data_IF_074397736396
#
_entry.id   IF_074397736396
#
_cell.length_a   1.000
_cell.length_b   1.000
_cell.length_c   1.000
_cell.angle_alpha   90.00
_cell.angle_beta   90.00
_cell.angle_gamma   90.00
#
_symmetry.space_group_name_H-M   'P 1'
#
loop_
_entity.id
_entity.type
_entity.pdbx_description
1 polymer ?
#
# COMPACT_ATOMS: atom_id res chain seq x y z
N UNK A 1 4.50 -9.13 4.98
CA UNK A 1 4.71 -9.26 6.66
C UNK A 1 3.56 -10.40 6.85
N UNK A 2 4.27 -11.43 7.64
CA UNK A 2 3.84 -12.95 8.11
C UNK A 2 3.95 -12.87 9.42
N UNK A 3 3.01 -11.87 10.32
CA UNK A 3 2.82 -11.92 11.93
C UNK A 3 2.51 -13.47 12.38
N UNK A 4 1.64 -14.51 11.73
CA UNK A 4 1.99 -15.84 12.26
C UNK A 4 3.20 -16.13 12.46
N UNK A 5 4.07 -16.19 11.34
CA UNK A 5 5.53 -16.52 11.60
C UNK A 5 6.48 -15.77 12.85
N UNK A 6 6.03 -14.54 12.53
CA UNK A 6 7.01 -13.50 13.85
C UNK A 6 6.65 -13.98 15.16
N UNK A 7 5.35 -14.67 15.16
CA UNK A 7 4.57 -14.59 17.02
C UNK A 7 4.76 -16.40 16.51
N UNK A 8 5.39 -17.06 15.79
CA UNK A 8 5.51 -18.33 15.71
C UNK A 8 6.72 -18.91 16.93
N UNK A 9 6.39 -19.71 18.66
CA UNK A 9 6.96 -19.62 19.39
C UNK A 9 8.46 -21.18 18.99
N UNK A 10 8.53 -21.71 17.78
CA UNK A 10 9.61 -22.07 17.19
C UNK A 10 10.94 -21.44 17.20
N UNK A 11 10.13 -19.93 16.70
CA UNK A 11 11.04 -18.99 16.07
C UNK A 11 12.24 -18.34 17.43
N UNK A 12 11.85 -19.20 18.73
CA UNK A 12 12.94 -18.95 19.83
C UNK A 12 14.15 -19.44 19.62
N UNK A 13 14.00 -20.43 19.18
CA UNK A 13 15.73 -21.14 19.04
C UNK A 13 15.40 -21.59 17.93
N UNK A 14 14.86 -21.68 16.60
CA UNK A 14 15.22 -22.67 15.44
C UNK A 14 14.29 -21.58 14.45
N UNK A 15 14.29 -21.50 13.19
CA UNK A 15 13.89 -21.05 12.61
C UNK A 15 12.00 -21.04 12.43
N UNK A 16 11.31 -19.74 12.60
CA UNK A 16 9.86 -20.18 12.46
C UNK A 16 9.13 -21.11 11.35
N UNK A 17 7.96 -21.83 11.60
CA UNK A 17 7.22 -22.41 10.54
C UNK A 17 6.66 -21.48 9.42
N UNK A 18 7.40 -21.95 8.14
CA UNK A 18 6.52 -20.94 7.25
C UNK A 18 5.67 -21.19 7.01
N UNK A 19 4.72 -20.67 7.63
CA UNK A 19 3.05 -20.68 7.68
C UNK A 19 2.49 -20.53 6.53
N UNK A 20 3.03 -18.83 6.41
CA UNK A 20 2.30 -17.85 5.33
C UNK A 20 2.69 -18.84 4.06
N UNK A 21 3.63 -19.03 3.71
CA UNK A 21 3.88 -20.00 2.68
C UNK A 21 3.20 -21.20 2.53
N UNK A 22 2.90 -22.05 3.58
CA UNK A 22 1.69 -23.37 3.48
C UNK A 22 0.64 -23.09 3.24
N UNK A 23 0.24 -21.51 3.49
CA UNK A 23 -1.26 -21.00 3.53
C UNK A 23 -1.28 -20.87 1.60
N UNK A 24 -0.95 -20.46 0.98
CA UNK A 24 -0.05 -19.53 -0.26
C UNK A 24 -0.70 -21.03 -1.05
N UNK A 25 0.64 -22.13 -0.94
CA UNK A 25 0.27 -23.08 -1.62
C UNK A 25 -1.07 -24.22 -1.25
N UNK A 26 -1.13 -24.29 -0.36
CA UNK A 26 -2.82 -24.60 -0.51
C UNK A 26 -4.10 -24.00 -0.96
N UNK A 27 -3.72 -23.13 -0.82
CA UNK A 27 -4.92 -21.97 -2.06
C UNK A 27 -4.73 -21.83 -3.33
N UNK A 28 -3.27 -22.10 -4.08
CA UNK A 28 -2.92 -22.01 -5.52
C UNK A 28 -3.14 -23.40 -5.67
N UNK A 29 -2.70 -24.66 -4.66
CA UNK A 29 -3.40 -25.88 -5.22
C UNK A 29 -4.86 -26.15 -5.69
N UNK A 30 -5.62 -25.04 -4.29
CA UNK A 30 -6.95 -25.26 -4.44
C UNK A 30 -7.62 -24.66 -5.77
N UNK A 31 -6.98 -23.57 -6.40
CA UNK A 31 -7.29 -22.97 -7.68
C UNK A 31 -6.67 -23.97 -8.77
N UNK A 32 -5.53 -24.33 -8.70
CA UNK A 32 -5.67 -25.39 -9.79
C UNK A 32 -5.76 -26.56 -10.02
N UNK A 33 -6.81 -27.12 -9.05
CA UNK A 33 -7.40 -28.60 -8.95
C UNK A 33 -8.95 -28.09 -8.89
N UNK A 34 -9.27 -26.54 -9.16
CA UNK A 34 -10.77 -26.25 -9.34
C UNK A 34 -11.27 -26.72 -8.08
N UNK A 35 -10.94 -26.87 -6.98
CA UNK A 35 -11.68 -26.72 -6.06
C UNK A 35 -12.15 -25.22 -5.29
N UNK A 36 -11.56 -24.32 -5.53
CA UNK A 36 -12.37 -22.56 -5.56
C UNK A 36 -13.14 -22.53 -6.51
N UNK A 37 -14.31 -22.45 -6.19
CA UNK A 37 -15.66 -22.69 -7.14
C UNK A 37 -16.49 -21.35 -6.25
N UNK A 38 -17.03 -20.56 -7.43
CA UNK A 38 -18.32 -19.44 -7.79
C UNK A 38 -19.02 -20.03 -6.19
N UNK A 39 -19.48 -18.80 -5.14
CA UNK A 39 -20.01 -19.30 -4.20
C UNK A 39 -21.66 -18.45 -4.51
N UNK A 40 -22.83 -19.23 -5.10
CA UNK A 40 -24.12 -18.47 -5.24
C UNK A 40 -25.08 -18.52 -4.50
N UNK A 41 -25.72 -17.45 -4.04
CA UNK A 41 -26.68 -17.34 -3.30
C UNK A 41 -27.50 -18.27 -3.45
N UNK A 42 -28.25 -19.07 -2.01
CA UNK A 42 -29.64 -19.88 -1.82
C UNK A 42 -30.63 -18.93 -2.40
N UNK A 43 -30.43 -18.26 -2.00
CA UNK A 43 -31.77 -17.01 -2.28
C UNK A 43 -31.23 -15.69 -2.37
N UNK A 44 -32.53 -14.77 -3.49
CA UNK A 44 -31.93 -13.63 -4.12
C UNK A 44 -32.92 -12.83 -3.04
N UNK A 45 -32.43 -11.83 -2.58
CA UNK A 45 -33.65 -10.55 -1.33
C UNK A 45 -33.93 -9.67 -2.39
N UNK A 46 -33.59 -9.48 -3.53
CA UNK A 46 -34.93 -8.48 -4.43
C UNK A 46 -33.95 -7.26 -3.92
N UNK A 47 -32.77 -7.12 -3.29
CA UNK A 47 -32.07 -5.85 -3.02
C UNK A 47 -31.35 -5.36 -3.49
N UNK A 48 -30.69 -4.02 -4.07
CA UNK A 48 -30.01 -3.38 -4.58
C UNK A 48 -29.00 -3.05 -3.88
N UNK A 49 -27.57 -3.24 -4.28
CA UNK A 49 -26.52 -2.35 -3.00
C UNK A 49 -25.39 -1.60 -4.32
N UNK A 50 -24.88 -0.36 -4.22
CA UNK A 50 -23.99 0.18 -4.53
C UNK A 50 -23.03 0.39 -3.95
N UNK A 51 -21.73 -0.68 -4.70
CA UNK A 51 -20.87 -0.17 -3.59
C UNK A 51 -19.24 0.80 -4.41
N UNK A 52 -19.27 2.20 -3.80
CA UNK A 52 -18.37 2.95 -4.54
C UNK A 52 -16.84 2.90 -3.97
N UNK A 53 -15.71 2.05 -4.92
CA UNK A 53 -14.68 2.00 -5.04
C UNK A 53 -14.56 0.19 -4.95
N UNK A 54 -13.45 0.08 -5.57
CA UNK A 54 -13.07 -1.29 -5.94
C UNK A 54 -11.57 -1.50 -5.34
N UNK A 55 -11.09 -0.97 -4.11
CA UNK A 55 -10.18 -1.49 -3.31
C UNK A 55 -10.98 -2.92 -2.69
N UNK A 56 -9.43 -2.79 -1.51
CA UNK A 56 -10.06 -3.74 -0.63
C UNK A 56 -10.98 -4.14 0.47
N UNK A 57 -11.35 -2.98 0.71
CA UNK A 57 -12.76 -2.45 1.77
C UNK A 57 -13.80 -3.25 0.73
N UNK A 58 -13.73 -2.18 -0.48
CA UNK A 58 -14.85 -2.51 -1.69
C UNK A 58 -15.57 -3.94 -2.33
N UNK A 59 -14.46 -4.65 -2.23
CA UNK A 59 -14.23 -5.69 -3.18
C UNK A 59 -15.13 -6.95 -2.16
N UNK A 60 -13.93 -6.89 -0.44
CA UNK A 60 -14.25 -7.59 0.43
C UNK A 60 -15.85 -7.32 0.59
N UNK A 61 -16.76 -6.15 0.75
CA UNK A 61 -18.08 -5.88 0.95
C UNK A 61 -19.02 -6.32 -0.08
N UNK A 62 -18.72 -6.03 -1.52
CA UNK A 62 -19.53 -6.65 -2.59
C UNK A 62 -19.03 -8.31 -2.37
N UNK A 63 -18.35 -9.01 -2.40
CA UNK A 63 -18.50 -10.32 -2.34
C UNK A 63 -19.56 -10.43 -1.57
N UNK A 64 -19.43 -10.05 -0.03
CA UNK A 64 -19.98 -11.18 0.90
C UNK A 64 -21.59 -10.32 0.89
N UNK A 65 -22.06 -9.35 -0.22
CA UNK A 65 -23.27 -9.11 -0.28
C UNK A 65 -23.81 -9.75 -1.29
N UNK A 66 -22.86 -10.15 -2.37
CA UNK A 66 -23.45 -11.04 -3.52
C UNK A 66 -23.65 -12.38 -3.09
N UNK A 67 -22.79 -12.96 -2.04
CA UNK A 67 -23.33 -14.18 -1.18
C UNK A 67 -24.51 -14.23 -0.77
N UNK A 68 -24.25 -12.99 0.32
CA UNK A 68 -25.81 -12.99 0.66
C UNK A 68 -27.36 -12.88 -0.06
N UNK A 69 -27.28 -12.72 -1.56
CA UNK A 69 -28.13 -12.59 -2.27
C UNK A 69 -28.47 -11.31 -2.92
N UNK A 70 -27.82 -10.19 -2.39
CA UNK A 70 -28.15 -9.10 -3.44
C UNK A 70 -27.91 -8.88 -4.69
N UNK A 71 -28.05 -7.50 -5.07
CA UNK A 71 -27.53 -7.33 -6.63
C UNK A 71 -26.98 -6.25 -6.30
N UNK A 72 -25.51 -6.60 -6.89
CA UNK A 72 -23.91 -5.69 -6.19
C UNK A 72 -23.70 -4.89 -7.46
N UNK A 73 -23.06 -3.74 -7.71
CA UNK A 73 -22.73 -3.26 -8.36
C UNK A 73 -21.64 -2.25 -7.90
N UNK A 74 -20.26 -2.81 -8.45
CA UNK A 74 -19.04 -1.50 -7.44
C UNK A 74 -18.60 -0.94 -8.65
N UNK A 75 -19.07 0.35 -8.68
CA UNK A 75 -18.35 1.53 -9.09
C UNK A 75 -17.05 1.88 -9.40
N UNK A 76 -15.87 1.79 -10.21
CA UNK A 76 -14.77 2.22 -9.84
C UNK A 76 -14.30 3.19 -10.77
N UNK A 77 -13.17 4.21 -10.54
CA UNK A 77 -13.41 5.52 -11.53
C UNK A 77 -11.88 5.07 -12.24
N UNK A 78 -11.23 4.17 -11.82
CA UNK A 78 -10.14 3.35 -12.51
C UNK A 78 -10.89 3.03 -14.12
N UNK A 79 -9.25 2.29 -14.65
CA UNK A 79 -10.23 1.76 -15.93
C UNK A 79 -9.81 -0.40 -15.33
N UNK A 80 -9.00 -0.51 -14.13
CA UNK A 80 -9.22 -1.94 -14.00
C UNK A 80 -9.85 -1.87 -12.29
N UNK A 81 -10.19 -2.77 -11.76
CA UNK A 81 -10.44 -2.57 -10.20
C UNK A 81 -9.23 -3.66 -9.50
N UNK A 82 -9.18 -3.00 -8.50
CA UNK A 82 -8.43 -3.30 -7.22
C UNK A 82 -8.14 -2.17 -6.45
N UNK A 83 -8.19 -1.00 -7.12
CA UNK A 83 -7.51 -0.06 -6.39
C UNK A 83 -6.06 0.01 -5.73
N UNK A 84 -5.58 0.17 -4.79
CA UNK A 84 -4.17 0.25 -4.15
C UNK A 84 -3.64 -1.52 -4.20
N UNK A 85 -4.36 -3.14 -4.55
CA UNK A 85 -4.28 -3.93 -4.53
C UNK A 85 -3.73 -3.89 -5.89
N UNK A 86 -4.00 -3.17 -7.02
CA UNK A 86 -3.57 -3.16 -8.11
C UNK A 86 -2.74 -2.68 -8.75
N UNK A 87 -2.97 -0.85 -8.34
CA UNK A 87 -2.26 0.13 -8.53
C UNK A 87 -0.69 0.72 -7.86
N UNK A 88 -1.28 0.09 -6.44
CA UNK A 88 -0.44 0.84 -5.05
C UNK A 88 1.03 -0.31 -4.91
N UNK A 89 0.48 -1.52 -4.57
CA UNK A 89 1.25 -2.82 -4.08
C UNK A 89 1.93 -2.91 -5.42
N UNK A 90 3.56 -3.05 -5.21
CA UNK A 90 4.15 -3.64 -6.37
C UNK A 90 3.93 -5.44 -6.70
N UNK A 91 4.07 -5.32 -8.33
CA UNK A 91 4.06 -6.74 -8.85
C UNK A 91 4.81 -7.52 -7.88
N UNK A 92 5.90 -7.34 -7.61
CA UNK A 92 7.01 -8.13 -6.62
C UNK A 92 6.26 -8.54 -5.54
N UNK A 93 5.53 -7.97 -4.69
CA UNK A 93 4.64 -8.36 -3.56
C UNK A 93 3.65 -8.82 -3.67
N UNK A 94 2.76 -8.52 -5.04
CA UNK A 94 1.41 -9.27 -5.20
C UNK A 94 1.38 -8.91 -6.92
N UNK A 95 0.98 -10.37 -7.72
CA UNK A 95 1.17 -10.33 -8.88
C UNK A 95 -0.28 -10.14 -9.34
N UNK A 96 -0.66 -9.48 -10.01
CA UNK A 96 -2.22 -8.58 -10.76
C UNK A 96 -2.57 -9.89 -11.12
N UNK A 97 -2.22 -11.27 -11.66
CA UNK A 97 -2.99 -12.09 -11.47
C UNK A 97 -3.93 -12.73 -10.42
N UNK A 98 -3.60 -12.46 -9.37
CA UNK A 98 -3.82 -13.02 -8.20
C UNK A 98 -5.51 -12.13 -8.15
N UNK A 99 -5.35 -10.87 -8.53
CA UNK A 99 -6.88 -10.34 -8.68
C UNK A 99 -7.68 -10.56 -9.61
N UNK A 100 -7.23 -11.01 -10.83
CA UNK A 100 -7.99 -11.08 -11.90
C UNK A 100 -8.55 -12.45 -11.61
N UNK A 101 -7.82 -13.60 -11.25
CA UNK A 101 -8.77 -14.29 -11.33
C UNK A 101 -9.80 -14.50 -9.73
N UNK A 102 -9.76 -13.48 -8.67
CA UNK A 102 -10.92 -12.95 -7.82
C UNK A 102 -12.04 -12.14 -8.61
N UNK A 103 -11.57 -11.66 -9.60
CA UNK A 103 -12.82 -10.92 -9.73
C UNK A 103 -13.26 -11.44 -10.57
N UNK A 104 -12.66 -12.71 -11.58
CA UNK A 104 -13.56 -13.50 -12.45
C UNK A 104 -14.33 -14.40 -11.35
N UNK A 105 -14.17 -14.81 -10.41
CA UNK A 105 -15.03 -15.77 -9.58
C UNK A 105 -16.17 -14.72 -9.18
N UNK A 106 -15.70 -13.51 -8.32
CA UNK A 106 -16.86 -12.29 -7.88
C UNK A 106 -18.30 -12.12 -9.01
N UNK A 107 -17.67 -11.86 -10.17
CA UNK A 107 -17.96 -11.60 -11.49
C UNK A 107 -19.45 -13.11 -11.59
N UNK A 108 -18.31 -14.07 -11.30
CA UNK A 108 -19.57 -15.60 -11.76
C UNK A 108 -20.38 -15.66 -10.16
N UNK A 109 -19.94 -15.15 -9.24
CA UNK A 109 -21.37 -15.28 -7.96
C UNK A 109 -21.91 -13.94 -8.06
N UNK A 110 -22.23 -13.39 -9.13
CA UNK A 110 -23.19 -11.88 -9.32
C UNK A 110 -22.28 -10.95 -9.14
N UNK A 111 -21.56 -10.51 -8.73
CA UNK A 111 -20.85 -9.04 -8.70
C UNK A 111 -20.93 -8.42 -10.02
N UNK A 112 -21.47 -7.10 -10.43
CA UNK A 112 -21.32 -6.73 -11.46
C UNK A 112 -20.17 -5.55 -11.01
N UNK A 113 -19.52 -4.66 -12.23
CA UNK A 113 -18.22 -4.34 -12.06
C UNK A 113 -18.41 -3.10 -13.32
N UNK A 114 -18.29 -1.92 -12.62
CA UNK A 114 -18.34 -0.46 -13.87
C UNK A 114 -17.29 0.26 -13.35
N UNK A 115 -16.40 0.29 -14.32
CA UNK A 115 -15.16 0.69 -14.25
C UNK A 115 -15.26 1.92 -15.36
N UNK A 116 -14.08 3.06 -15.31
CA UNK A 116 -14.13 4.33 -15.56
C UNK A 116 -15.30 5.32 -15.04
N UNK A 117 -15.39 5.17 -13.71
CA UNK A 117 -16.85 5.89 -13.67
C UNK A 117 -16.52 6.29 -12.34
N UNK A 118 -16.34 7.77 -12.59
CA UNK A 118 -16.03 8.49 -11.02
C UNK A 118 -17.31 9.24 -10.72
N UNK A 119 -18.11 8.42 -9.53
CA UNK A 119 -18.85 8.78 -8.75
C UNK A 119 -18.76 10.46 -7.76
N UNK A 120 -19.35 11.20 -8.10
CA UNK A 120 -19.29 13.03 -7.61
C UNK A 120 -18.78 13.27 -9.11
N UNK A 121 -18.67 12.92 -10.07
CA UNK A 121 -18.01 13.52 -11.46
C UNK A 121 -19.14 13.05 -12.76
N UNK A 122 -18.65 11.75 -13.24
CA UNK A 122 -19.24 11.72 -14.34
C UNK A 122 -20.86 10.36 -14.09
N UNK A 123 -21.17 10.32 -12.68
CA UNK A 123 -22.48 10.20 -12.18
C UNK A 123 -22.46 10.88 -10.42
N UNK A 124 -23.86 11.00 -10.27
CA UNK A 124 -23.85 11.96 -9.20
C UNK A 124 -24.12 10.81 -8.24
N UNK A 125 -23.99 11.31 -6.93
CA UNK A 125 -24.23 10.21 -5.95
C UNK A 125 -25.66 9.95 -5.70
N UNK A 126 -26.46 11.41 -5.75
CA UNK A 126 -27.66 11.32 -5.70
C UNK A 126 -28.71 10.13 -6.51
N UNK A 127 -28.43 10.14 -7.79
CA UNK A 127 -28.78 9.00 -9.09
C UNK A 127 -28.05 7.42 -8.39
N UNK A 128 -27.14 7.52 -8.13
CA UNK A 128 -26.23 6.30 -7.61
C UNK A 128 -27.73 5.83 -6.13
N UNK A 129 -27.89 6.88 -5.51
CA UNK A 129 -28.61 6.69 -4.34
C UNK A 129 -30.25 6.07 -4.37
N UNK A 130 -30.85 6.74 -5.53
CA UNK A 130 -32.13 6.67 -5.94
C UNK A 130 -32.14 5.62 -6.99
N UNK A 131 -31.20 4.44 -7.48
CA UNK A 131 -31.22 3.22 -8.08
C UNK A 131 -31.14 2.31 -7.09
N UNK A 132 -30.35 2.59 -6.02
CA UNK A 132 -30.06 1.52 -5.13
C UNK A 132 -30.56 1.54 -3.88
N UNK A 133 -31.17 0.02 -3.28
CA UNK A 133 -31.40 0.28 -1.83
C UNK A 133 -30.49 0.53 -0.76
N UNK A 134 -29.25 0.35 -1.14
CA UNK A 134 -28.28 0.87 0.05
C UNK A 134 -27.01 1.47 -0.76
N UNK A 135 -25.88 1.66 -0.48
CA UNK A 135 -24.45 2.81 -0.75
C UNK A 135 -23.89 2.49 0.03
N UNK A 136 -22.61 2.04 -0.33
CA UNK A 136 -21.29 1.55 0.50
C UNK A 136 -19.95 2.42 0.03
N UNK A 137 -19.70 3.53 0.84
CA UNK A 137 -18.90 4.21 0.06
C UNK A 137 -17.31 3.29 0.53
N UNK A 138 -16.67 2.49 -0.09
CA UNK A 138 -14.93 2.49 -0.06
C UNK A 138 -13.88 2.88 -1.05
N UNK A 139 -14.06 4.35 -1.01
CA UNK A 139 -13.55 5.41 -1.89
C UNK A 139 -11.99 5.40 -1.48
N UNK A 140 -11.57 4.84 -0.16
CA UNK A 140 -10.18 4.96 0.13
C UNK A 140 -9.58 6.37 0.23
N UNK A 141 -8.30 6.75 0.41
CA UNK A 141 -8.11 8.25 0.90
C UNK A 141 -7.14 8.47 -0.23
N UNK A 142 -7.13 9.16 -1.09
CA UNK A 142 -5.90 9.51 -2.31
C UNK A 142 -5.38 10.90 -2.12
N UNK A 143 -5.93 11.61 -0.92
CA UNK A 143 -5.44 12.50 -0.58
C UNK A 143 -4.15 12.23 0.11
N UNK A 144 -3.02 12.52 -0.28
CA UNK A 144 -1.78 12.42 0.46
C UNK A 144 -1.64 12.73 1.56
N UNK A 145 -0.87 12.87 2.51
CA UNK A 145 0.29 14.08 3.68
C UNK A 145 1.15 14.40 2.56
N UNK A 146 1.18 16.14 2.11
CA UNK A 146 2.39 16.43 1.95
C UNK A 146 3.33 16.69 3.06
N UNK A 147 4.59 16.96 2.52
CA UNK A 147 5.78 18.21 3.07
C UNK A 147 6.00 18.89 2.96
N UNK A 148 5.08 20.22 2.97
CA UNK A 148 5.47 21.31 2.88
C UNK A 148 6.69 21.92 3.19
N UNK A 149 7.26 22.13 2.89
CA UNK A 149 8.88 22.46 3.19
C UNK A 149 9.37 23.36 2.18
N UNK A 150 10.81 24.64 2.20
CA UNK A 150 10.87 24.56 0.95
C UNK A 150 11.44 24.24 0.25
N UNK A 151 11.08 24.45 -1.58
CA UNK A 151 11.84 23.74 -2.21
C UNK A 151 11.41 22.53 -2.87
N UNK A 152 9.92 21.98 -2.11
CA UNK A 152 8.96 21.19 -2.57
C UNK A 152 8.36 21.16 -3.85
N UNK A 153 8.47 22.54 -4.24
CA UNK A 153 8.31 22.52 -5.85
C UNK A 153 8.96 21.92 -6.69
N UNK A 154 10.58 21.37 -6.33
CA UNK A 154 11.72 21.49 -7.35
C UNK A 154 10.94 19.83 -8.27
N UNK A 155 11.49 20.00 -9.87
CA UNK A 155 10.96 18.90 -10.43
C UNK A 155 12.39 17.78 -9.30
N UNK A 156 11.69 16.07 -10.19
CA UNK A 156 12.20 15.52 -9.12
C UNK A 156 11.44 14.68 -7.67
N UNK A 157 10.56 15.54 -7.18
CA UNK A 157 10.04 15.20 -6.14
C UNK A 157 8.58 15.00 -6.10
N UNK A 158 8.26 13.19 -6.03
CA UNK A 158 7.54 12.83 -6.66
C UNK A 158 6.34 12.36 -5.17
N UNK A 159 5.47 12.14 -5.20
CA UNK A 159 4.36 11.64 -3.79
C UNK A 159 4.24 9.95 -4.45
N UNK A 160 4.72 9.11 -3.35
CA UNK A 160 4.79 7.46 -3.35
C UNK A 160 3.81 7.04 -5.00
N UNK A 161 2.42 7.40 -4.68
CA UNK A 161 1.54 6.82 -5.58
C UNK A 161 1.28 7.29 -6.94
N UNK A 162 2.40 8.64 -7.09
CA UNK A 162 2.61 9.21 -7.98
C UNK A 162 3.82 8.70 -9.18
N UNK A 163 4.55 7.69 -8.03
CA UNK A 163 5.76 6.83 -8.90
C UNK A 163 5.05 5.38 -8.81
N UNK A 164 4.47 4.70 -7.71
CA UNK A 164 4.27 3.68 -7.76
C UNK A 164 2.86 2.95 -9.07
N UNK A 165 1.98 3.83 -9.22
CA UNK A 165 0.93 3.99 -10.10
C UNK A 165 1.58 3.34 -11.50
N UNK A 166 2.48 4.10 -12.15
CA UNK A 166 2.87 4.17 -13.41
C UNK A 166 4.13 3.21 -13.28
N UNK A 167 4.58 2.31 -12.10
CA UNK A 167 5.74 1.37 -12.01
C UNK A 167 4.60 0.01 -12.38
N UNK A 168 3.35 -0.23 -11.42
CA UNK A 168 2.29 -1.21 -11.82
C UNK A 168 2.25 -1.14 -13.03
N UNK A 169 1.61 0.62 -13.93
CA UNK A 169 0.64 0.13 -15.21
C UNK A 169 2.34 -0.31 -16.09
N UNK A 170 3.30 -0.43 -16.05
CA UNK A 170 4.59 -0.37 -16.60
C UNK A 170 4.37 -1.94 -16.85
N UNK A 171 4.32 -2.81 -16.07
CA UNK A 171 4.19 -4.33 -15.42
C UNK A 171 3.10 -5.12 -16.09
N UNK A 172 1.61 -4.07 -16.43
CA UNK A 172 0.55 -4.59 -16.76
C UNK A 172 0.85 -4.38 -18.47
N UNK A 173 1.75 -3.31 -19.14
CA UNK A 173 2.22 -3.39 -20.08
C UNK A 173 1.26 -1.91 -20.61
N UNK A 174 0.48 -1.39 -20.15
CA UNK A 174 0.13 0.22 -20.23
C UNK A 174 1.03 1.14 -20.87
N UNK A 175 2.25 0.99 -20.10
CA UNK A 175 3.08 2.09 -20.44
C UNK A 175 4.44 1.09 -21.15
N UNK A 176 5.48 1.76 -22.05
CA UNK A 176 6.38 1.62 -22.31
C UNK A 176 7.31 1.21 -21.63
N UNK A 177 7.53 2.63 -20.89
CA UNK A 177 8.65 2.90 -19.64
C UNK A 177 7.88 3.73 -18.62
N UNK A 178 8.37 3.99 -17.88
CA UNK A 178 8.26 4.35 -16.33
C UNK A 178 8.63 6.06 -16.42
N UNK A 179 7.31 6.68 -16.71
CA UNK A 179 7.61 8.17 -17.14
C UNK A 179 8.71 8.98 -16.00
N UNK A 180 9.26 8.44 -14.60
CA UNK A 180 10.21 9.05 -13.69
C UNK A 180 11.08 7.88 -13.43
N UNK A 181 11.72 7.35 -14.28
CA UNK A 181 12.65 6.30 -14.27
C UNK A 181 13.56 6.41 -13.18
N UNK A 182 14.00 5.90 -12.18
CA UNK A 182 15.08 6.15 -10.86
C UNK A 182 16.46 5.28 -11.38
N UNK A 183 16.63 5.17 -13.01
CA UNK A 183 18.13 4.24 -13.62
C UNK A 183 19.21 5.17 -13.29
N UNK A 184 20.20 4.65 -12.82
CA UNK A 184 21.50 5.60 -12.82
C UNK A 184 21.05 6.81 -11.51
N UNK A 185 20.18 6.92 -11.16
CA UNK A 185 19.60 8.30 -10.43
C UNK A 185 20.17 7.96 -8.24
N UNK A 186 20.60 8.75 -7.81
CA UNK A 186 20.29 8.40 -6.30
C UNK A 186 19.22 9.51 -5.90
N UNK A 187 18.59 8.08 -5.14
CA UNK A 187 17.00 8.16 -4.51
C UNK A 187 16.90 8.20 -3.43
N UNK A 188 16.26 9.17 -2.50
CA UNK A 188 16.01 9.27 -0.99
C UNK A 188 14.36 8.81 -0.65
N UNK A 189 14.01 8.02 -0.15
CA UNK A 189 12.59 8.08 0.40
C UNK A 189 12.05 8.55 1.49
N UNK A 190 11.65 9.14 1.33
CA UNK A 190 10.85 9.93 3.30
C UNK A 190 9.77 9.48 3.52
N UNK A 191 10.09 8.39 4.62
CA UNK A 191 9.04 7.43 5.24
C UNK A 191 9.71 5.96 5.23
N UNK A 192 9.31 5.65 6.30
CA UNK A 192 9.61 3.77 6.75
C UNK A 192 8.97 2.59 6.73
N UNK A 193 7.62 3.82 6.44
CA UNK A 193 6.17 2.22 6.41
C UNK A 193 6.02 1.82 5.19
N UNK A 194 5.17 0.90 5.00
CA UNK A 194 5.15 -0.06 3.87
C UNK A 194 5.35 0.22 2.29
N UNK A 195 4.92 1.80 2.55
CA UNK A 195 4.46 2.53 1.30
C UNK A 195 5.72 2.57 0.74
N UNK A 196 7.08 3.16 2.06
CA UNK A 196 8.17 3.26 1.70
C UNK A 196 9.09 2.53 1.22
N UNK A 197 8.89 1.12 1.36
CA UNK A 197 9.54 -0.41 1.01
C UNK A 197 9.28 -0.52 -0.05
N UNK A 198 8.13 0.06 -0.52
CA UNK A 198 7.26 -0.64 -1.67
C UNK A 198 8.24 0.30 -3.01
N UNK A 199 8.03 1.38 -2.50
CA UNK A 199 9.15 2.65 -3.18
C UNK A 199 10.01 1.68 -3.38
N UNK A 200 11.30 1.58 -1.99
CA UNK A 200 12.33 1.17 -2.25
C UNK A 200 12.63 0.20 -3.34
N UNK A 201 11.93 -0.99 -3.09
CA UNK A 201 11.89 -2.10 -4.29
C UNK A 201 11.53 -1.85 -5.42
N UNK A 202 10.70 -0.55 -5.50
CA UNK A 202 10.52 -0.42 -7.08
C UNK A 202 11.87 0.36 -7.87
N UNK A 203 12.22 1.13 -6.64
CA UNK A 203 13.64 2.15 -7.73
C UNK A 203 15.06 1.00 -7.47
N UNK A 204 14.97 -0.04 -6.53
CA UNK A 204 15.83 -1.05 -6.66
C UNK A 204 15.90 -1.68 -8.47
N UNK A 205 14.71 -2.08 -8.43
CA UNK A 205 14.50 -2.76 -10.10
C UNK A 205 14.28 -2.11 -11.18
N UNK A 206 14.62 -0.21 -11.37
CA UNK A 206 14.79 0.72 -12.13
C UNK A 206 16.14 0.96 -12.14
N UNK A 207 17.38 0.28 -11.34
CA UNK A 207 18.18 0.52 -11.62
C UNK A 207 19.16 1.80 -10.56
N UNK A 208 18.44 2.53 -9.63
CA UNK A 208 18.72 3.46 -8.49
C UNK A 208 20.48 2.98 -8.96
N UNK A 209 21.42 4.06 -8.61
CA UNK A 209 22.89 4.60 -8.36
C UNK A 209 23.15 4.18 -6.91
N UNK A 210 21.95 4.58 -5.68
CA UNK A 210 21.86 4.56 -4.16
C UNK A 210 20.68 5.06 -4.12
N UNK A 211 20.31 4.18 -3.00
CA UNK A 211 18.91 4.01 -2.28
C UNK A 211 19.10 4.45 -0.48
N UNK A 212 18.38 5.71 0.03
CA UNK A 212 18.57 6.03 1.05
C UNK A 212 17.15 6.56 1.47
N UNK A 213 16.40 5.31 2.83
CA UNK A 213 15.39 5.57 3.18
C UNK A 213 15.13 6.34 4.65
N UNK A 214 14.36 7.56 4.83
CA UNK A 214 15.02 8.30 6.13
C UNK A 214 13.17 8.09 6.66
N UNK A 215 13.71 7.82 8.21
CA UNK A 215 12.55 8.15 8.95
C UNK A 215 12.96 8.71 10.39
N UNK A 216 11.33 9.52 10.40
CA UNK A 216 11.38 10.70 11.38
C UNK A 216 11.08 9.62 12.78
N UNK A 217 11.16 8.54 12.97
CA UNK A 217 10.97 7.39 14.11
C UNK A 217 12.03 7.08 14.74
N UNK A 218 12.43 6.88 16.15
CA UNK A 218 13.88 6.33 16.57
C UNK A 218 13.67 5.17 15.50
N UNK A 219 15.46 4.13 15.84
CA UNK A 219 15.13 3.19 15.50
C UNK A 219 14.56 1.62 15.89
N UNK A 220 13.73 1.46 15.62
CA UNK A 220 13.08 -0.09 16.50
C UNK A 220 14.17 -0.58 17.44
N UNK A 221 13.74 -1.33 18.82
CA UNK A 221 14.92 -2.42 19.29
C UNK A 221 15.07 -3.66 18.42
N UNK A 222 16.05 -3.99 18.18
CA UNK A 222 16.01 -5.54 17.77
C UNK A 222 15.29 -6.46 18.53
N UNK A 223 14.62 -6.77 19.81
CA UNK A 223 13.60 -7.28 20.10
C UNK A 223 12.54 -6.51 20.54
N UNK A 224 11.69 -7.35 21.36
CA UNK A 224 10.76 -6.75 21.85
C UNK A 224 10.51 -5.85 22.53
N UNK A 225 10.35 -4.18 22.92
CA UNK A 225 10.18 -3.73 23.62
C UNK A 225 9.40 -4.18 24.68
N UNK A 226 10.01 -4.00 25.95
CA UNK A 226 9.37 -3.94 27.15
C UNK A 226 7.74 -3.22 27.53
N UNK A 227 7.97 -2.06 26.93
CA UNK A 227 6.40 -1.10 26.45
C UNK A 227 5.59 -1.61 25.80
N UNK A 228 5.65 -2.67 24.65
CA UNK A 228 4.77 -3.67 24.45
C UNK A 228 4.87 -5.09 24.66
N UNK A 229 4.69 -5.17 26.25
CA UNK A 229 4.61 -6.85 26.41
C UNK A 229 3.67 -7.25 25.62
N UNK A 230 3.62 -8.92 26.02
CA UNK A 230 2.64 -10.13 25.36
C UNK A 230 1.36 -9.47 26.09
N UNK A 231 0.09 -9.27 25.26
CA UNK A 231 -0.31 -10.08 24.32
C UNK A 231 -0.38 -8.44 23.24
N UNK A 232 0.17 -7.54 23.71
CA UNK A 232 0.54 -6.65 22.14
C UNK A 232 1.34 -6.41 21.09
N UNK A 233 0.65 -6.01 19.80
CA UNK A 233 1.60 -6.00 18.99
C UNK A 233 3.46 -5.88 19.52
N UNK A 234 4.02 -5.82 19.40
CA UNK A 234 5.34 -5.84 19.34
C UNK A 234 6.24 -4.35 18.69
N UNK A 235 6.73 -3.56 19.62
CA UNK A 235 7.63 -2.48 19.41
C UNK A 235 8.67 -3.39 19.24
N UNK A 236 9.15 -3.34 17.96
CA UNK A 236 10.97 -4.33 17.27
C UNK A 236 10.99 -4.10 15.90
N UNK A 237 12.56 -3.89 15.42
CA UNK A 237 12.74 -4.17 14.12
C UNK A 237 12.22 -4.77 13.27
N UNK A 238 11.68 -4.63 12.33
CA UNK A 238 11.23 -5.23 11.16
C UNK A 238 12.50 -5.04 10.00
N UNK A 239 12.15 -5.83 9.13
CA UNK A 239 12.88 -6.16 7.92
C UNK A 239 11.97 -6.34 6.85
N UNK A 240 11.42 -6.02 5.80
CA UNK A 240 10.96 -6.25 4.20
C UNK A 240 11.55 -6.68 3.44
N UNK A 241 11.51 -7.73 2.33
CA UNK A 241 12.35 -8.13 1.78
C UNK A 241 12.72 -7.23 0.86
N UNK A 242 12.04 -6.21 0.62
CA UNK A 242 12.68 -4.95 -0.12
C UNK A 242 13.97 -4.81 0.22
N UNK A 243 13.84 -4.38 1.82
CA UNK A 243 15.12 -3.81 2.50
C UNK A 243 16.15 -4.85 2.59
N UNK A 244 15.93 -6.18 2.47
CA UNK A 244 17.14 -7.19 2.53
C UNK A 244 17.90 -7.13 0.57
N UNK A 245 17.15 -6.40 0.03
CA UNK A 245 17.87 -5.76 -1.38
C UNK A 245 18.86 -5.09 -1.84
N UNK A 246 18.45 -4.24 -0.43
CA UNK A 246 20.06 -2.98 -0.14
C UNK A 246 19.09 -1.71 0.30
N UNK A 247 20.21 -0.56 0.30
CA UNK A 247 19.31 0.56 0.92
C UNK A 247 20.12 0.84 2.13
N UNK A 248 19.94 1.99 2.37
CA UNK A 248 20.47 2.74 3.37
C UNK A 248 19.34 3.04 4.66
N UNK A 249 18.79 2.26 5.74
CA UNK A 249 17.70 3.30 6.61
C UNK A 249 18.56 4.12 7.59
N UNK A 250 17.88 5.07 7.61
CA UNK A 250 18.04 6.35 8.97
C UNK A 250 17.19 6.63 9.41
N UNK A 251 17.54 7.13 11.00
CA UNK A 251 16.13 6.47 11.90
C UNK A 251 16.38 8.00 12.53
N UNK A 252 15.56 8.47 13.41
CA UNK A 252 15.30 9.84 14.03
C UNK A 252 16.03 10.86 13.27
N UNK A 253 15.20 10.79 11.80
CA UNK A 253 16.01 12.13 10.75
C UNK A 253 14.79 12.89 10.42
N UNK A 254 14.91 14.19 10.32
CA UNK A 254 13.51 14.93 9.98
C UNK A 254 14.30 15.95 8.65
N UNK A 255 13.51 16.01 7.49
CA UNK A 255 13.86 16.89 6.01
C UNK A 255 13.23 18.08 6.32
N UNK A 256 14.15 19.19 6.31
CA UNK A 256 13.94 20.62 6.76
C UNK A 256 13.79 21.64 5.52
N UNK A 257 14.30 21.00 4.24
CA UNK A 257 14.35 21.57 3.24
C UNK A 257 14.63 21.05 1.82
N UNK A 258 14.12 21.00 1.10
CA UNK A 258 14.67 20.68 -0.20
C UNK A 258 15.49 21.44 -0.96
N UNK A 259 16.96 21.50 -0.91
CA UNK A 259 17.81 21.96 -2.71
C UNK A 259 17.47 21.66 -3.52
N UNK A 260 18.19 22.32 -4.52
CA UNK A 260 17.90 22.45 -5.71
C UNK A 260 18.82 23.65 -6.97
N UNK A 261 19.11 22.49 -8.16
CA UNK A 261 19.83 24.05 -9.29
C UNK A 261 18.71 24.16 -10.45
N UNK A 262 18.52 25.06 -10.87
CA UNK A 262 17.74 25.28 -11.98
C UNK A 262 16.62 24.35 -11.99
N UNK A 263 15.38 24.80 -10.92
CA UNK A 263 14.12 23.94 -11.23
C UNK A 263 14.30 22.93 -10.46
N UNK A 264 15.47 21.65 -10.64
CA UNK A 264 15.62 20.35 -10.10
C UNK A 264 16.00 20.19 -8.57
N UNK A 265 15.21 19.33 -8.15
CA UNK A 265 16.27 18.52 -6.66
C UNK A 265 17.54 18.22 -6.80
N UNK A 266 18.30 18.92 -5.80
CA UNK A 266 19.47 18.17 -5.94
C UNK A 266 20.14 17.82 -4.61
N UNK A 267 19.41 17.40 -3.62
CA UNK A 267 19.77 17.14 -2.11
C UNK A 267 19.03 17.99 -1.42
N UNK A 268 18.67 17.40 -0.06
CA UNK A 268 18.11 18.00 0.76
C UNK A 268 18.73 18.26 2.23
N UNK A 269 17.94 19.45 2.59
CA UNK A 269 18.85 19.75 4.59
C UNK A 269 18.09 18.64 5.23
N UNK A 270 18.83 18.37 6.36
CA UNK A 270 18.13 17.29 7.11
C UNK A 270 18.38 18.04 8.90
N UNK A 271 17.67 17.55 9.57
CA UNK A 271 17.98 17.54 10.99
C UNK A 271 18.23 16.04 12.23
N UNK A 272 18.85 15.98 13.11
CA UNK A 272 18.57 14.98 13.41
C UNK A 272 17.40 14.94 14.68
N UNK A 273 16.42 14.91 14.99
CA UNK A 273 15.07 14.72 16.22
C UNK A 273 14.97 13.73 17.17
N UNK A 274 15.04 14.14 18.21
CA UNK A 274 14.58 13.09 18.99
C UNK A 274 12.86 13.12 19.67
N UNK A 275 12.54 11.87 20.13
CA UNK A 275 11.23 12.12 20.65
C UNK A 275 10.40 12.24 22.00
N UNK A 276 10.32 13.30 22.43
CA UNK A 276 9.92 13.82 24.17
C UNK A 276 8.49 13.72 24.09
N UNK A 277 8.34 13.47 25.00
CA UNK A 277 6.98 13.59 25.61
C UNK A 277 6.92 15.13 26.52
N UNK A 278 5.78 16.00 25.83
CA UNK A 278 5.62 17.53 26.13
C UNK A 278 4.24 17.86 26.34
N UNK A 279 3.83 17.87 27.31
CA UNK A 279 2.50 18.17 28.30
C UNK A 279 1.81 17.29 28.10
N UNK A 280 2.11 15.85 27.73
CA UNK A 280 1.65 14.40 27.48
C UNK A 280 1.15 14.17 25.76
N UNK A 281 1.50 14.86 24.96
CA UNK A 281 2.16 14.51 24.23
C UNK A 281 3.25 14.56 23.53
N UNK A 282 3.38 13.25 22.15
CA UNK A 282 4.66 12.98 22.07
C UNK A 282 5.14 13.90 20.46
N UNK A 283 6.20 15.01 21.09
CA UNK A 283 6.75 15.53 19.72
C UNK A 283 8.12 15.40 19.18
N UNK A 284 8.28 15.40 17.69
CA UNK A 284 9.49 15.48 17.73
C UNK A 284 10.48 16.87 17.96
N UNK A 285 11.56 16.87 18.93
CA UNK A 285 12.19 17.87 19.12
C UNK A 285 13.98 17.70 18.07
N UNK A 286 14.03 18.94 17.63
CA UNK A 286 15.52 19.24 16.77
C UNK A 286 16.25 18.77 17.65
N UNK A 287 17.55 18.49 17.57
CA UNK A 287 18.83 18.41 17.83
C UNK A 287 19.52 19.42 17.59
N UNK A 288 19.77 20.53 18.07
CA UNK A 288 20.90 21.63 17.99
C UNK A 288 22.50 21.13 17.02
N UNK A 289 22.67 21.66 16.60
CA UNK A 289 24.11 21.69 15.18
C UNK A 289 23.98 19.99 14.25
N UNK A 290 22.94 19.48 14.68
CA UNK A 290 22.93 18.34 13.34
C UNK A 290 22.17 18.25 11.97
N UNK A 291 22.47 19.88 11.80
CA UNK A 291 21.77 20.19 10.23
C UNK A 291 22.83 19.31 9.41
N UNK A 292 22.62 18.89 8.16
CA UNK A 292 23.23 17.98 7.54
C UNK A 292 23.06 18.50 6.06
#
# INVERSE_FOLDING_TARGET
>A
PAPCEAACVLGIHEDPVTIKQVEVEIVERAWNEGWIKPVLAHKRTGKSVAVIGSGPAGLAAAQQLSRSGHDVTVFEKSDRIGGLLRYGIPEFKMEKQYIDRRIKQMEAEGTKFVTNVNVGTDISYQEIQSDHDAVILAIGSTNWRDLPIPGRDFDGIYQAMEFLEPANRVQEGDYEDHPFSALGKDVIIIGGGDTGADCLGTVHRHGAASVKQFEIMPKPPEGRDHSTPWPTWPLMMRTSSAHEEGGERIYSINTTQFLGENGAVTGLETIQVKRENIDGRLEFVEIPDTTE
#
